data_IF_960690829626
#
_entry.id   IF_960690829626
#
_cell.length_a   1.000
_cell.length_b   1.000
_cell.length_c   1.000
_cell.angle_alpha   90.00
_cell.angle_beta   90.00
_cell.angle_gamma   90.00
#
_symmetry.space_group_name_H-M   'P 1'
#
loop_
_entity.id
_entity.type
_entity.pdbx_description
1 polymer ?
#
# COMPACT_ATOMS: atom_id res chain seq x y z
N UNK A 1 -8.63 16.84 -14.58
CA UNK A 1 -8.09 17.91 -13.75
C UNK A 1 -7.62 18.13 -12.64
N UNK A 2 -8.03 17.74 -11.59
CA UNK A 2 -7.62 17.83 -9.98
C UNK A 2 -6.06 17.51 -9.48
N UNK A 3 -5.75 16.42 -10.51
CA UNK A 3 -4.56 15.23 -10.34
C UNK A 3 -3.31 16.27 -11.19
N UNK A 4 -3.64 16.80 -11.96
CA UNK A 4 -2.69 17.70 -12.40
C UNK A 4 -2.12 18.92 -11.61
N UNK A 5 -3.25 19.79 -11.56
CA UNK A 5 -3.15 20.95 -10.56
C UNK A 5 -2.89 20.24 -9.18
N UNK A 6 -3.12 19.30 -8.41
CA UNK A 6 -2.17 18.57 -7.39
C UNK A 6 -0.82 18.06 -7.65
N UNK A 7 -0.29 17.85 -8.78
CA UNK A 7 0.97 17.46 -9.16
C UNK A 7 2.08 19.22 -10.05
N UNK A 8 0.81 20.16 -10.34
CA UNK A 8 2.00 20.95 -10.55
C UNK A 8 2.31 21.76 -8.72
N UNK A 9 1.34 21.98 -8.49
CA UNK A 9 1.06 22.14 -6.77
C UNK A 9 2.85 21.18 -6.09
N UNK A 10 2.63 20.19 -6.30
CA UNK A 10 3.78 19.27 -5.93
C UNK A 10 5.45 19.89 -6.33
N UNK A 11 5.11 20.16 -7.73
CA UNK A 11 6.16 20.70 -8.61
C UNK A 11 6.68 22.05 -7.98
N UNK A 12 5.74 23.28 -7.90
CA UNK A 12 5.82 24.03 -7.33
C UNK A 12 6.20 23.94 -5.77
N UNK A 13 6.22 23.22 -5.20
CA UNK A 13 6.34 22.79 -3.74
C UNK A 13 7.94 22.22 -3.45
N UNK A 14 8.22 21.50 -4.54
CA UNK A 14 9.67 20.88 -4.70
C UNK A 14 10.69 22.33 -5.65
N UNK A 15 10.17 22.40 -6.11
CA UNK A 15 10.93 23.88 -7.22
C UNK A 15 10.97 24.55 -5.75
N UNK A 16 10.34 25.26 -5.10
CA UNK A 16 10.50 26.20 -3.37
C UNK A 16 11.31 25.19 -2.70
N UNK A 17 11.26 23.78 -2.41
CA UNK A 17 11.96 23.12 -1.85
C UNK A 17 13.42 22.82 -2.46
N UNK A 18 13.97 23.80 -2.69
CA UNK A 18 15.30 23.28 -3.18
C UNK A 18 16.23 22.35 -2.28
N UNK A 19 16.80 21.74 -2.36
CA UNK A 19 17.74 20.92 -1.63
C UNK A 19 18.85 21.33 -1.45
N UNK A 20 18.71 22.85 -1.05
CA UNK A 20 20.25 23.25 -1.05
C UNK A 20 20.42 22.82 0.92
N UNK A 21 19.79 22.00 1.34
CA UNK A 21 20.09 21.61 2.47
C UNK A 21 20.46 20.08 2.94
N UNK A 22 19.96 19.32 1.37
CA UNK A 22 20.49 17.79 0.87
C UNK A 22 22.14 18.04 0.05
N UNK A 23 22.60 17.96 0.51
CA UNK A 23 24.14 17.50 -0.83
C UNK A 23 24.24 16.36 -1.41
N UNK A 24 23.10 15.63 -1.15
CA UNK A 24 23.26 14.26 -2.01
C UNK A 24 22.22 14.13 -3.00
N UNK A 25 23.62 13.84 -4.34
CA UNK A 25 23.09 13.90 -5.09
C UNK A 25 22.35 12.86 -5.62
N UNK A 26 22.25 11.59 -4.62
CA UNK A 26 21.37 10.51 -4.83
C UNK A 26 19.60 11.02 -4.83
N UNK A 27 19.75 11.72 -3.58
CA UNK A 27 18.05 12.40 -3.54
C UNK A 27 17.82 12.76 -4.76
N UNK A 28 18.54 13.73 -5.74
CA UNK A 28 18.28 14.41 -6.63
C UNK A 28 17.54 13.86 -8.05
N UNK A 29 18.71 12.16 -8.04
CA UNK A 29 18.30 11.62 -9.13
C UNK A 29 17.56 10.39 -9.15
N UNK A 30 17.19 9.92 -7.72
CA UNK A 30 15.66 9.40 -7.15
C UNK A 30 14.72 10.34 -7.80
N UNK A 31 14.84 11.70 -7.14
CA UNK A 31 13.58 12.81 -7.55
C UNK A 31 13.50 12.72 -8.82
N UNK A 32 14.34 12.75 -9.87
CA UNK A 32 14.07 12.95 -11.16
C UNK A 32 13.87 12.07 -11.80
N UNK A 33 13.96 10.90 -11.51
CA UNK A 33 13.30 9.71 -11.79
C UNK A 33 11.80 9.35 -11.42
N UNK A 34 11.45 9.76 -10.68
CA UNK A 34 10.09 9.69 -9.53
C UNK A 34 9.66 10.80 -10.98
N UNK A 35 10.45 11.69 -10.85
CA UNK A 35 8.98 12.69 -11.86
C UNK A 35 8.94 12.43 -13.31
N UNK A 36 10.09 11.89 -13.48
CA UNK A 36 9.74 11.55 -15.41
C UNK A 36 8.97 10.07 -15.11
N UNK A 37 8.91 9.27 -14.15
CA UNK A 37 8.02 8.15 -14.14
C UNK A 37 5.99 8.93 -13.88
N UNK A 38 6.07 9.83 -13.54
CA UNK A 38 4.82 10.66 -13.06
C UNK A 38 4.20 11.29 -14.47
N UNK A 39 5.39 12.26 -14.76
CA UNK A 39 4.87 12.68 -16.10
C UNK A 39 4.77 11.98 -17.11
N UNK A 40 4.77 11.10 -17.16
CA UNK A 40 5.26 9.90 -18.38
C UNK A 40 3.66 9.15 -18.04
N UNK A 41 2.84 9.26 -17.07
CA UNK A 41 1.52 8.29 -16.06
C UNK A 41 0.36 9.55 -16.75
N UNK A 42 1.05 10.87 -16.05
CA UNK A 42 -0.30 12.14 -16.42
C UNK A 42 -0.85 12.06 -17.39
N UNK A 43 -0.52 11.80 -18.49
CA UNK A 43 -1.33 11.63 -19.74
C UNK A 43 -1.69 10.55 -20.77
N UNK A 44 -1.67 9.32 -19.72
CA UNK A 44 -2.18 8.21 -19.99
C UNK A 44 -4.02 8.06 -19.95
N UNK A 45 -4.64 7.52 -20.55
CA UNK A 45 -5.86 7.35 -20.24
C UNK A 45 -5.89 5.98 -18.92
N UNK A 46 -6.90 6.85 -17.77
CA UNK A 46 -7.42 5.39 -17.03
C UNK A 46 -7.34 4.26 -17.13
N UNK A 47 -6.80 3.43 -16.44
CA UNK A 47 -6.82 2.05 -16.74
C UNK A 47 -5.70 0.97 -16.42
N UNK A 48 -5.39 0.11 -16.70
CA UNK A 48 -4.20 -0.87 -16.73
C UNK A 48 -3.27 -0.34 -17.37
N UNK A 49 -2.14 -0.56 -17.43
CA UNK A 49 -0.72 -0.49 -17.48
C UNK A 49 0.04 -2.28 -17.78
N UNK A 50 0.35 -2.78 -19.24
CA UNK A 50 1.16 -4.00 -19.06
C UNK A 50 1.70 -4.14 -18.39
N UNK A 51 2.67 -4.60 -18.36
CA UNK A 51 4.33 -5.38 -17.51
C UNK A 51 5.10 -4.46 -18.35
N UNK A 52 4.90 -4.83 -19.97
CA UNK A 52 5.81 -4.57 -21.15
C UNK A 52 5.80 -3.09 -21.30
N UNK A 53 4.58 -2.46 -21.24
CA UNK A 53 4.43 -1.12 -21.22
C UNK A 53 4.85 -0.37 -19.61
N UNK A 54 5.38 -0.52 -18.51
CA UNK A 54 5.67 -0.39 -17.96
C UNK A 54 7.47 -0.82 -17.83
N UNK A 55 7.74 -1.63 -18.77
CA UNK A 55 9.56 -1.66 -18.84
C UNK A 55 10.03 -0.52 -19.94
N UNK A 56 8.97 -0.54 -21.00
CA UNK A 56 9.24 0.44 -21.35
C UNK A 56 9.11 1.99 -21.10
N UNK A 57 9.03 2.27 -20.28
CA UNK A 57 8.70 4.11 -19.46
C UNK A 57 10.09 3.04 -17.98
N UNK A 58 10.74 1.92 -18.60
CA UNK A 58 11.72 1.78 -17.42
C UNK A 58 11.21 2.08 -15.95
N UNK A 59 10.30 1.37 -15.75
CA UNK A 59 9.40 0.85 -14.41
C UNK A 59 9.92 -0.79 -14.70
N UNK A 60 11.17 -1.20 -13.84
CA UNK A 60 11.24 -2.59 -13.41
C UNK A 60 10.06 -3.51 -12.87
N UNK A 61 9.64 -4.46 -13.23
CA UNK A 61 8.54 -5.12 -12.66
C UNK A 61 8.82 -6.71 -12.53
N UNK A 62 8.55 -6.59 -11.16
CA UNK A 62 8.85 -8.48 -11.40
C UNK A 62 7.10 -9.16 -10.40
N UNK A 63 7.42 -10.10 -10.29
CA UNK A 63 6.16 -10.98 -9.08
C UNK A 63 6.42 -11.31 -8.22
N UNK A 64 5.80 -10.89 -7.61
CA UNK A 64 5.94 -11.07 -5.11
C UNK A 64 6.00 -12.61 -5.51
N UNK A 65 6.77 -13.73 -5.37
CA UNK A 65 6.79 -14.58 -4.44
C UNK A 65 6.48 -14.81 -3.46
N UNK A 66 5.51 -15.69 -2.75
CA UNK A 66 5.99 -15.87 -1.44
C UNK A 66 6.45 -16.37 -0.85
N UNK A 67 7.06 -17.45 -1.67
CA UNK A 67 8.29 -18.44 -1.00
C UNK A 67 9.46 -17.56 -0.95
N UNK A 68 9.74 -16.93 -1.84
CA UNK A 68 11.13 -15.86 -1.64
C UNK A 68 11.36 -14.62 -0.72
N UNK A 69 9.80 -14.55 -0.48
CA UNK A 69 9.86 -13.29 0.74
C UNK A 69 10.15 -14.65 2.02
N UNK A 70 9.24 -15.47 2.43
CA UNK A 70 9.50 -16.22 3.10
C UNK A 70 10.84 -17.22 3.71
N UNK A 71 11.33 -17.53 2.62
CA UNK A 71 12.83 -18.03 2.31
C UNK A 71 13.75 -17.83 1.97
N UNK A 72 14.37 -16.58 2.13
CA UNK A 72 15.64 -16.06 1.51
C UNK A 72 16.73 -16.29 2.55
N UNK A 73 16.88 -17.45 2.81
CA UNK A 73 18.38 -17.93 2.63
C UNK A 73 19.10 -17.28 1.39
N UNK A 74 19.53 -16.65 1.19
CA UNK A 74 20.28 -16.17 -0.19
C UNK A 74 19.79 -14.65 -1.19
N UNK A 75 18.54 -14.31 -1.11
CA UNK A 75 18.54 -12.93 -1.12
C UNK A 75 19.02 -11.68 -0.36
N UNK A 76 19.96 -11.56 -0.69
CA UNK A 76 20.90 -10.27 0.08
C UNK A 76 19.91 -9.32 0.92
N UNK A 77 20.02 -9.10 1.97
CA UNK A 77 18.39 -7.93 3.33
C UNK A 77 18.48 -6.72 2.58
N UNK A 78 19.36 -6.50 1.67
CA UNK A 78 18.88 -4.91 1.61
C UNK A 78 17.83 -4.50 0.53
N UNK A 79 17.81 -5.59 -0.05
CA UNK A 79 16.35 -5.56 -1.85
C UNK A 79 15.11 -5.81 -0.58
N UNK A 80 14.59 -6.47 0.36
CA UNK A 80 13.56 -6.98 1.39
C UNK A 80 13.32 -5.50 2.68
N UNK A 81 12.29 -4.64 1.90
CA UNK A 81 12.15 -4.08 2.75
C UNK A 81 11.12 -3.85 3.93
N UNK A 82 10.19 -5.38 3.36
CA UNK A 82 8.95 -5.58 4.55
C UNK A 82 9.16 -7.10 4.25
N UNK A 83 9.14 -7.45 5.38
CA UNK A 83 8.95 -8.99 5.90
C UNK A 83 8.15 -9.26 6.89
N UNK A 84 7.11 -9.81 6.32
CA UNK A 84 5.89 -10.83 6.69
C UNK A 84 6.30 -10.96 8.24
N UNK A 85 5.17 -11.16 9.19
CA UNK A 85 5.61 -11.77 10.18
C UNK A 85 5.37 -13.33 10.25
N UNK A 86 6.08 -14.03 11.16
CA UNK A 86 6.47 -15.66 10.58
C UNK A 86 4.77 -16.09 11.00
N UNK A 87 4.60 -17.63 10.07
CA UNK A 87 3.53 -18.12 10.84
C UNK A 87 3.84 -18.72 12.20
N UNK A 88 4.68 -18.86 13.21
CA UNK A 88 5.09 -18.86 14.11
C UNK A 88 4.31 -18.18 15.16
N UNK A 89 4.10 -16.48 14.97
CA UNK A 89 3.87 -15.34 15.61
C UNK A 89 2.19 -15.56 15.40
N UNK A 90 2.20 -15.90 13.90
CA UNK A 90 0.65 -15.37 13.80
C UNK A 90 -0.51 -16.41 14.03
N UNK A 91 0.39 -17.93 14.42
CA UNK A 91 -0.47 -18.79 15.66
C UNK A 91 0.05 -18.62 16.95
N UNK A 92 0.41 -17.89 16.97
CA UNK A 92 0.80 -17.33 18.69
C UNK A 92 -0.39 -16.41 19.05
N UNK A 93 -0.32 -15.64 18.21
CA UNK A 93 -1.45 -14.09 17.74
C UNK A 93 -2.81 -14.24 16.81
N UNK A 94 -3.32 -15.86 17.18
CA UNK A 94 -4.53 -16.06 16.43
C UNK A 94 -5.59 -15.04 17.15
N UNK A 95 -6.66 -14.95 15.99
CA UNK A 95 -7.66 -13.55 16.41
C UNK A 95 -8.48 -14.25 17.74
N UNK A 96 -8.85 -13.33 18.73
CA UNK A 96 -9.07 -13.61 20.11
C UNK A 96 -10.84 -13.57 19.45
N UNK A 97 -11.77 -15.17 19.60
CA UNK A 97 -12.96 -14.64 18.54
C UNK A 97 -13.86 -14.54 20.05
N UNK A 98 -13.66 -14.12 21.11
CA UNK A 98 -14.89 -13.35 22.49
C UNK A 98 -15.77 -12.67 21.61
N UNK A 99 -16.71 -12.77 22.29
CA UNK A 99 -17.60 -11.53 21.74
C UNK A 99 -17.51 -10.11 22.51
N UNK A 100 -17.06 -8.80 20.88
CA UNK A 100 -16.81 -7.52 21.35
C UNK A 100 -17.22 -6.74 20.29
N UNK A 101 -17.16 -5.64 20.15
CA UNK A 101 -17.09 -4.87 19.44
C UNK A 101 -16.43 -4.86 17.82
N UNK A 102 -15.31 -5.05 18.04
CA UNK A 102 -14.70 -5.43 17.04
C UNK A 102 -14.95 -6.47 16.22
N UNK A 103 -15.22 -7.67 17.00
CA UNK A 103 -15.51 -8.86 16.34
C UNK A 103 -16.95 -8.76 15.85
N UNK A 104 -17.83 -8.21 16.18
CA UNK A 104 -19.19 -7.51 15.44
C UNK A 104 -19.00 -7.28 14.55
N UNK A 105 -18.15 -5.71 14.38
CA UNK A 105 -17.56 -5.14 12.77
C UNK A 105 -17.10 -5.95 11.92
N UNK A 106 -16.20 -6.76 12.25
CA UNK A 106 -15.91 -7.75 11.47
C UNK A 106 -16.84 -8.80 10.97
N UNK A 107 -17.93 -9.13 11.51
CA UNK A 107 -19.01 -10.02 11.26
C UNK A 107 -19.79 -9.15 10.47
N UNK A 108 -20.26 -7.50 10.44
CA UNK A 108 -20.57 -7.34 9.99
C UNK A 108 -20.14 -6.82 8.59
N UNK A 109 -18.92 -6.47 8.07
CA UNK A 109 -18.30 -6.08 7.15
C UNK A 109 -17.92 -7.74 6.20
N UNK A 110 -17.40 -9.04 7.26
CA UNK A 110 -18.25 -10.15 6.32
C UNK A 110 -19.58 -10.17 5.63
N UNK A 111 -20.53 -10.03 6.27
CA UNK A 111 -21.75 -10.04 6.01
C UNK A 111 -22.02 -8.79 4.75
N UNK A 112 -21.58 -7.59 4.67
CA UNK A 112 -21.57 -6.95 3.55
C UNK A 112 -21.13 -7.18 2.12
N UNK A 113 -19.81 -8.06 2.45
CA UNK A 113 -18.73 -9.32 1.36
C UNK A 113 -19.57 -9.90 0.97
N UNK A 114 -20.61 -10.91 1.74
CA UNK A 114 -21.28 -11.86 1.36
C UNK A 114 -22.65 -11.49 0.26
N UNK A 115 -23.06 -11.12 1.25
CA UNK A 115 -24.82 -10.71 0.83
C UNK A 115 -24.98 -9.30 0.27
N UNK A 116 -23.99 -8.26 0.40
CA UNK A 116 -23.88 -6.92 -0.12
C UNK A 116 -24.88 -6.22 0.92
N UNK A 117 -24.91 -4.76 0.39
CA UNK A 117 -26.29 -4.07 1.27
C UNK A 117 -27.53 -4.43 0.72
N UNK A 118 -28.41 -4.06 1.47
CA UNK A 118 -30.24 -4.05 0.71
C UNK A 118 -30.00 -2.34 -0.36
N UNK A 119 -29.32 -1.50 0.40
CA UNK A 119 -29.19 -0.04 0.02
C UNK A 119 -28.20 -0.28 -1.65
N UNK A 120 -27.13 -1.02 -1.34
CA UNK A 120 -26.31 -1.34 -3.10
C UNK A 120 -27.07 -2.22 -3.52
N UNK A 121 -27.61 -3.42 -3.41
CA UNK A 121 -29.10 -4.19 -4.05
C UNK A 121 -30.17 -2.68 -4.77
N UNK A 122 -30.42 -2.25 -4.42
CA UNK A 122 -31.67 -1.15 -4.81
C UNK A 122 -31.26 -0.43 -5.53
N UNK A 123 -30.07 0.05 -5.53
CA UNK A 123 -29.74 1.09 -6.31
C UNK A 123 -29.15 0.74 -7.78
N UNK A 124 -29.06 -1.02 -7.89
CA UNK A 124 -28.68 -2.13 -9.08
C UNK A 124 -27.02 -1.34 -9.64
N UNK A 125 -26.77 -0.67 -8.36
CA UNK A 125 -25.34 -0.54 -8.30
C UNK A 125 -24.71 -1.94 -7.68
N UNK A 126 -23.87 -2.62 -8.73
CA UNK A 126 -22.69 -3.67 -8.40
C UNK A 126 -21.65 -3.09 -7.92
N UNK A 127 -21.71 -1.55 -7.40
CA UNK A 127 -20.99 -0.78 -7.27
C UNK A 127 -19.08 -1.04 -6.64
N UNK A 128 -18.27 -1.68 -7.68
CA UNK A 128 -17.18 -2.25 -7.57
C UNK A 128 -16.19 -1.35 -6.33
N UNK A 129 -16.73 -0.31 -6.33
CA UNK A 129 -16.26 0.40 -4.86
C UNK A 129 -17.01 0.48 -3.73
N UNK A 130 -17.81 -0.77 -3.61
CA UNK A 130 -18.51 -0.35 -2.36
C UNK A 130 -17.98 -1.60 -1.92
N UNK A 131 -17.50 -2.82 -2.37
CA UNK A 131 -16.81 -4.00 -1.87
C UNK A 131 -15.55 -3.50 -1.82
N UNK A 132 -14.82 -2.96 -2.93
CA UNK A 132 -13.44 -2.36 -2.32
C UNK A 132 -13.13 -1.39 -1.15
N UNK A 133 -13.60 -0.84 -0.98
CA UNK A 133 -13.96 -0.09 0.32
C UNK A 133 -14.33 -0.99 1.41
N UNK A 134 -14.84 -1.88 1.14
CA UNK A 134 -15.08 -2.71 2.73
C UNK A 134 -14.37 -3.89 2.56
N UNK A 135 -13.35 -4.00 1.54
CA UNK A 135 -12.17 -4.85 1.86
C UNK A 135 -10.94 -4.09 2.29
N UNK A 136 -11.06 -2.81 2.26
CA UNK A 136 -10.09 -1.64 2.79
C UNK A 136 -10.18 -2.05 4.35
N UNK A 137 -11.42 -1.37 4.63
CA UNK A 137 -11.83 -1.36 5.72
C UNK A 137 -11.23 -2.81 6.66
N UNK A 138 -11.89 -3.85 6.10
CA UNK A 138 -11.70 -5.55 6.56
C UNK A 138 -10.35 -5.51 7.07
N UNK A 139 -9.43 -5.54 6.11
CA UNK A 139 -7.68 -5.04 6.43
C UNK A 139 -7.51 -4.63 7.75
N UNK A 140 -7.69 -3.49 7.81
CA UNK A 140 -7.85 -2.25 9.05
C UNK A 140 -8.42 -3.01 10.11
N UNK A 141 -9.97 -3.40 10.31
CA UNK A 141 -10.59 -4.07 11.40
C UNK A 141 -9.76 -5.44 11.59
N UNK A 142 -9.03 -6.02 10.97
CA UNK A 142 -7.95 -7.46 11.05
C UNK A 142 -6.88 -7.16 11.79
N UNK A 143 -6.06 -6.02 11.36
CA UNK A 143 -5.17 -5.35 11.74
C UNK A 143 -4.48 -5.12 12.93
N UNK A 144 -5.42 -3.65 13.01
CA UNK A 144 -5.00 -2.59 13.54
C UNK A 144 -6.07 -2.14 14.79
N UNK A 145 -7.35 -3.73 14.88
CA UNK A 145 -8.52 -3.57 15.89
C UNK A 145 -8.72 -4.94 16.59
N UNK A 146 -9.04 -5.71 15.58
CA UNK A 146 -8.97 -6.99 15.87
C UNK A 146 -8.45 -7.68 17.30
N UNK A 147 -8.95 -8.42 18.57
CA UNK A 147 -8.24 -8.95 19.59
C UNK A 147 -7.01 -10.06 19.34
N UNK A 148 -6.27 -9.93 19.72
CA UNK A 148 -5.01 -10.73 19.75
C UNK A 148 -5.03 -11.92 21.15
N UNK A 149 -4.88 -13.17 20.81
CA UNK A 149 -4.58 -14.09 22.13
C UNK A 149 -2.90 -13.84 22.14
N UNK A 150 -2.53 -13.97 23.20
CA UNK A 150 -1.00 -14.08 23.87
C UNK A 150 -0.72 -12.38 23.33
N UNK A 151 -1.44 -11.45 23.03
CA UNK A 151 -1.08 -10.26 23.51
C UNK A 151 -1.93 -9.48 25.02
N UNK A 152 -1.57 -8.42 25.69
CA UNK A 152 -1.73 -8.13 26.92
C UNK A 152 -3.76 -7.99 27.16
N UNK A 153 -3.92 -8.90 27.94
CA UNK A 153 -5.18 -9.60 28.36
C UNK A 153 -6.04 -9.87 26.80
N UNK A 154 -5.40 -10.52 26.17
CA UNK A 154 -6.20 -10.93 24.89
C UNK A 154 -6.68 -9.73 24.25
N UNK A 155 -6.32 -8.66 24.37
CA UNK A 155 -7.48 -7.82 23.52
C UNK A 155 -6.44 -6.44 22.54
N UNK A 156 -5.11 -6.69 23.13
CA UNK A 156 -4.51 -5.99 21.87
C UNK A 156 -3.90 -6.56 20.38
N UNK A 157 -4.71 -5.39 19.25
CA UNK A 157 -4.59 -6.21 17.85
C UNK A 157 -2.89 -6.41 17.30
N UNK A 158 -2.78 -6.66 15.85
CA UNK A 158 -1.82 -7.34 15.72
C UNK A 158 -0.58 -5.84 15.26
N UNK A 159 -1.31 -4.79 15.44
CA UNK A 159 -0.41 -3.88 15.36
C UNK A 159 0.35 -3.06 16.54
N UNK A 160 -0.08 -3.85 17.41
CA UNK A 160 0.99 -3.81 18.60
C UNK A 160 1.81 -4.31 18.84
N UNK A 161 2.08 -5.48 17.91
CA UNK A 161 3.29 -6.20 17.49
C UNK A 161 3.97 -5.53 16.52
N UNK A 162 3.65 -4.71 15.71
CA UNK A 162 4.71 -4.62 14.52
C UNK A 162 4.89 -3.02 14.52
N UNK A 163 4.53 -1.97 15.66
CA UNK A 163 4.34 -0.86 15.77
C UNK A 163 4.04 0.38 14.59
N UNK A 164 3.24 -0.38 13.30
CA UNK A 164 3.00 0.34 12.57
C UNK A 164 1.40 1.33 13.35
N UNK A 165 1.62 2.55 12.55
CA UNK A 165 0.27 3.45 13.30
C UNK A 165 -0.41 3.91 11.99
N UNK A 166 -1.67 3.77 11.90
CA UNK A 166 -2.71 4.39 11.03
C UNK A 166 -2.87 5.86 11.12
N UNK A 167 -2.63 6.51 9.85
CA UNK A 167 -2.66 7.85 9.27
C UNK A 167 -3.79 7.82 8.27
N UNK A 168 -5.16 8.65 8.52
CA UNK A 168 -6.60 8.95 7.98
C UNK A 168 -5.62 10.35 6.61
N UNK A 169 -4.72 10.83 6.50
CA UNK A 169 -4.21 11.25 5.63
C UNK A 169 -3.09 10.32 5.15
N UNK A 170 -3.33 10.02 3.96
CA UNK A 170 -1.66 9.58 3.07
C UNK A 170 -1.15 10.48 2.33
N UNK A 171 -1.13 12.17 2.71
CA UNK A 171 -0.74 13.42 2.49
C UNK A 171 -1.13 14.01 2.40
N UNK A 172 -0.96 15.91 2.61
CA UNK A 172 -1.47 17.27 2.18
C UNK A 172 -1.98 17.05 0.77
N UNK A 173 -1.38 16.62 -0.16
CA UNK A 173 -1.54 16.81 -2.14
C UNK A 173 -2.33 16.14 -2.54
N UNK A 174 -3.37 14.79 -1.25
CA UNK A 174 -4.21 14.24 -1.96
C UNK A 174 -5.72 14.73 -1.46
N UNK A 175 -6.37 15.26 -2.72
CA UNK A 175 -7.39 15.95 -2.58
C UNK A 175 -8.53 14.22 -2.90
N UNK A 176 -9.51 14.24 -2.14
CA UNK A 176 -10.37 13.30 -1.70
C UNK A 176 -11.29 13.68 -3.46
N UNK A 177 -11.44 14.55 -3.70
CA UNK A 177 -12.57 15.42 -4.94
C UNK A 177 -11.89 15.28 -6.16
N UNK A 178 -10.91 14.42 -5.80
CA UNK A 178 -10.16 14.07 -7.50
C UNK A 178 -10.35 12.74 -8.55
N UNK A 179 -11.01 12.14 -7.56
CA UNK A 179 -11.51 10.69 -8.38
C UNK A 179 -12.69 10.48 -7.80
N UNK A 180 -13.95 10.10 -7.98
CA UNK A 180 -15.10 9.39 -7.49
C UNK A 180 -14.46 7.57 -7.99
N UNK A 181 -14.01 7.28 -8.45
CA UNK A 181 -13.48 5.87 -9.00
C UNK A 181 -12.34 5.28 -8.10
N UNK A 182 -11.70 5.82 -7.21
CA UNK A 182 -10.51 5.45 -6.56
C UNK A 182 -9.76 6.21 -5.53
N UNK A 183 -9.46 5.54 -4.38
CA UNK A 183 -8.50 6.42 -3.60
C UNK A 183 -8.14 5.71 -2.46
N UNK A 184 -6.80 6.59 -2.18
CA UNK A 184 -6.31 6.02 -1.19
C UNK A 184 -6.59 6.23 0.39
N UNK A 185 -7.15 5.34 0.91
CA UNK A 185 -7.84 5.35 2.11
C UNK A 185 -7.30 5.34 3.20
N UNK A 186 -6.02 4.84 3.79
CA UNK A 186 -5.62 4.98 4.88
C UNK A 186 -3.74 5.01 4.44
N UNK A 187 -2.81 5.47 5.31
CA UNK A 187 -1.15 5.65 5.16
C UNK A 187 -1.14 4.84 6.76
N UNK A 188 -0.63 3.81 6.60
CA UNK A 188 0.77 3.41 8.19
C UNK A 188 2.01 3.86 8.13
N UNK A 189 2.41 5.02 8.40
CA UNK A 189 3.39 5.33 8.70
C UNK A 189 4.42 4.32 9.83
N UNK A 190 5.86 4.22 9.85
CA UNK A 190 5.92 4.02 11.70
C UNK A 190 6.41 5.28 11.97
N UNK A 191 6.00 5.23 13.42
CA UNK A 191 5.91 6.26 14.25
C UNK A 191 7.67 6.55 14.40
N UNK A 192 8.05 7.79 14.77
CA UNK A 192 9.44 8.16 15.45
C UNK A 192 10.51 8.80 13.92
N UNK A 193 10.13 8.25 13.15
CA UNK A 193 10.80 9.14 11.57
C UNK A 193 12.31 8.31 11.62
N UNK A 194 12.27 7.03 12.10
CA UNK A 194 13.80 6.42 11.83
C UNK A 194 13.57 5.70 10.41
N UNK A 195 11.98 5.24 10.16
CA UNK A 195 12.13 4.41 9.04
C UNK A 195 11.37 5.16 7.91
N UNK A 196 11.81 4.91 6.75
CA UNK A 196 10.97 6.15 5.29
C UNK A 196 9.93 4.99 4.90
N UNK A 197 9.39 3.83 5.60
CA UNK A 197 8.45 3.28 5.48
C UNK A 197 7.09 3.43 5.14
N UNK A 198 6.44 3.34 4.06
CA UNK A 198 4.94 3.75 4.06
C UNK A 198 4.37 2.27 4.09
N UNK A 199 3.33 1.90 4.68
CA UNK A 199 2.20 1.25 4.22
C UNK A 199 0.61 2.06 3.10
N UNK A 200 0.17 1.75 2.32
CA UNK A 200 -0.86 2.49 1.68
C UNK A 200 -1.81 1.29 1.78
N UNK A 201 -3.18 1.75 1.68
CA UNK A 201 -4.16 0.91 1.41
C UNK A 201 -4.82 1.69 0.62
N UNK A 202 -5.34 1.31 -0.26
CA UNK A 202 -6.23 2.44 -1.71
C UNK A 202 -7.40 1.23 -2.18
N UNK A 203 -8.71 1.63 -2.65
CA UNK A 203 -9.58 1.25 -3.42
C UNK A 203 -9.90 1.75 -4.91
N UNK A 204 -10.51 0.80 -5.43
CA UNK A 204 -10.98 1.37 -6.95
C UNK A 204 -11.89 0.76 -7.23
N UNK A 205 -12.73 1.32 -8.00
CA UNK A 205 -13.84 1.09 -8.91
C UNK A 205 -13.78 0.79 -10.22
N UNK A 206 -12.62 -0.19 -10.18
CA UNK A 206 -12.40 -0.57 -11.87
C UNK A 206 -12.13 -2.26 -11.30
N UNK A 207 -12.22 -3.29 -11.73
CA UNK A 207 -11.90 -4.32 -11.65
C UNK A 207 -10.16 -4.73 -11.92
N UNK A 208 -9.77 -5.53 -11.44
CA UNK A 208 -7.90 -6.00 -11.36
C UNK A 208 -7.74 -7.04 -12.82
N UNK A 209 -7.07 -6.83 -13.69
CA UNK A 209 -6.67 -7.47 -14.36
C UNK A 209 -4.92 -8.31 -14.09
N UNK A 210 -4.86 -9.61 -14.42
CA UNK A 210 -3.82 -10.06 -14.08
C UNK A 210 -2.42 -9.54 -15.39
N UNK A 211 -1.51 -9.18 -15.04
CA UNK A 211 0.12 -9.01 -15.56
C UNK A 211 -0.45 -7.52 -15.86
N UNK A 212 -0.80 -6.75 -15.47
CA UNK A 212 -1.22 -5.03 -15.70
C UNK A 212 -1.05 -4.66 -14.12
N UNK A 213 -0.87 -3.25 -14.72
CA UNK A 213 -0.72 -1.79 -12.78
C UNK A 213 -1.53 -1.04 -13.26
N UNK A 214 -2.70 -0.71 -12.53
CA UNK A 214 -3.35 0.53 -12.45
C UNK A 214 -2.67 1.56 -12.27
N UNK A 215 -2.41 2.71 -13.58
CA UNK A 215 -2.33 4.21 -13.61
C UNK A 215 -1.93 4.42 -12.14
N UNK A 216 -3.04 4.53 -11.34
CA UNK A 216 -3.64 5.09 -9.74
C UNK A 216 -2.73 4.34 -8.73
N UNK A 217 -2.29 3.56 -8.94
CA UNK A 217 -1.84 2.54 -8.28
C UNK A 217 -0.22 2.82 -8.07
N UNK A 218 0.62 3.41 -9.56
CA UNK A 218 1.69 4.18 -9.36
C UNK A 218 1.27 5.51 -8.97
N UNK A 219 0.51 6.13 -9.76
CA UNK A 219 0.85 7.74 -8.65
C UNK A 219 0.70 7.93 -7.50
N UNK A 220 -0.53 6.71 -6.53
CA UNK A 220 -0.20 6.94 -5.39
C UNK A 220 1.44 6.84 -4.68
N UNK A 221 2.19 5.85 -5.61
CA UNK A 221 3.57 5.16 -4.95
C UNK A 221 4.10 6.32 -4.90
N UNK A 222 3.92 6.92 -6.31
CA UNK A 222 5.07 8.38 -6.43
C UNK A 222 4.82 9.31 -5.53
N UNK A 223 3.87 9.55 -5.45
CA UNK A 223 3.74 10.78 -4.53
C UNK A 223 3.82 10.27 -2.99
N UNK A 224 3.79 9.17 -2.94
CA UNK A 224 4.24 9.16 -1.32
C UNK A 224 5.47 8.99 -1.22
N UNK A 225 6.37 8.45 -2.19
CA UNK A 225 7.96 8.59 -1.78
C UNK A 225 8.10 9.84 -2.22
N UNK A 226 7.55 10.88 -3.21
CA UNK A 226 7.95 12.25 -3.13
C UNK A 226 7.97 12.96 -1.55
N UNK A 227 6.34 12.67 -1.46
CA UNK A 227 6.18 13.14 -0.13
C UNK A 227 7.18 13.05 1.04
N UNK A 228 7.59 11.91 0.99
CA UNK A 228 8.52 11.18 2.22
C UNK A 228 9.79 11.69 1.72
N UNK A 229 10.11 11.79 0.89
CA UNK A 229 11.79 12.24 0.57
C UNK A 229 11.57 14.04 0.89
N UNK A 230 10.64 14.78 0.41
CA UNK A 230 11.07 16.18 0.51
C UNK A 230 10.15 16.37 2.36
N UNK A 231 10.09 15.44 3.06
CA UNK A 231 10.04 15.26 4.25
C UNK A 231 11.33 15.74 5.44
N UNK A 232 11.66 16.88 6.23
CA UNK A 232 13.39 16.85 6.56
C UNK A 232 13.39 15.82 6.98
N UNK A 233 12.00 14.77 8.20
CA UNK A 233 12.05 13.94 9.45
C UNK A 233 13.21 12.65 8.37
N UNK A 234 12.74 12.49 6.97
CA UNK A 234 13.59 11.36 6.24
C UNK A 234 14.84 11.99 5.30
N UNK A 235 14.99 13.05 5.40
CA UNK A 235 16.95 13.54 4.55
C UNK A 235 17.62 12.68 4.68
N UNK A 236 18.09 11.23 5.73
CA UNK A 236 18.77 10.67 5.62
C UNK A 236 18.74 9.47 5.02
N UNK A 237 17.08 9.40 4.23
CA UNK A 237 16.85 7.95 3.44
C UNK A 237 17.01 8.43 1.99
N UNK A 238 17.52 7.88 0.97
CA UNK A 238 17.53 8.12 -0.04
C UNK A 238 16.74 7.05 -0.95
N UNK A 239 16.21 6.30 0.22
CA UNK A 239 15.60 5.08 -0.58
C UNK A 239 14.36 5.10 0.39
N UNK A 240 13.04 5.39 -0.05
CA UNK A 240 11.59 5.15 0.26
C UNK A 240 10.97 4.05 0.10
N UNK A 241 10.68 2.82 0.66
CA UNK A 241 10.23 1.51 0.61
C UNK A 241 8.17 1.72 0.89
N UNK A 242 7.86 1.62 -0.48
CA UNK A 242 6.33 1.70 0.25
C UNK A 242 5.57 0.19 -0.43
N UNK A 243 4.49 -0.13 0.84
CA UNK A 243 4.07 -1.46 0.43
C UNK A 243 2.20 -1.07 -0.14
N UNK A 244 1.65 -1.45 -0.89
CA UNK A 244 0.09 -0.93 -0.95
C UNK A 244 -0.17 -1.98 -1.45
N UNK A 245 -1.49 -2.06 -0.57
CA UNK A 245 -2.37 -2.92 -0.73
C UNK A 245 -3.83 -2.34 -1.50
N UNK A 246 -3.84 -2.72 -2.89
CA UNK A 246 -4.65 -2.73 -3.93
C UNK A 246 -5.84 -3.29 -3.55
N UNK A 247 -7.09 -2.85 -3.46
CA UNK A 247 -8.62 -3.11 -3.35
C UNK A 247 -9.14 -2.86 -4.52
N UNK A 248 -9.54 -3.81 -5.27
CA UNK A 248 -10.28 -3.89 -6.64
C UNK A 248 -11.80 -3.94 -6.86
N UNK A 249 -12.74 -3.29 -7.60
CA UNK A 249 -13.82 -4.14 -8.04
C UNK A 249 -14.01 -5.42 -8.25
N UNK A 250 -15.08 -6.23 -7.80
CA UNK A 250 -15.26 -7.24 -7.55
C UNK A 250 -14.38 -8.56 -6.84
N UNK A 251 -14.49 -7.93 -5.64
CA UNK A 251 -13.74 -8.22 -4.85
C UNK A 251 -12.25 -8.53 -4.97
N UNK A 252 -11.82 -8.04 -5.93
CA UNK A 252 -10.52 -8.51 -6.13
C UNK A 252 -9.33 -7.62 -5.47
N UNK A 253 -8.06 -8.08 -5.18
CA UNK A 253 -6.74 -7.47 -4.65
C UNK A 253 -5.17 -7.85 -4.31
N UNK A 254 -4.42 -6.83 -4.64
CA UNK A 254 -2.99 -7.27 -4.37
C UNK A 254 -2.00 -6.33 -3.77
N UNK A 255 -1.06 -6.67 -3.59
CA UNK A 255 0.04 -5.91 -2.46
C UNK A 255 0.80 -5.95 -3.58
N UNK A 256 1.13 -4.48 -4.04
CA UNK A 256 3.07 -3.68 -4.41
C UNK A 256 3.81 -3.57 -3.74
N UNK A 257 5.44 -3.60 -3.69
CA UNK A 257 6.09 -3.51 -3.02
C UNK A 257 6.94 -2.88 -4.12
N UNK A 258 6.96 -1.64 -3.56
CA UNK A 258 7.46 -0.27 -4.71
C UNK A 258 8.81 0.21 -3.59
N UNK A 259 10.09 0.40 -4.39
CA UNK A 259 11.08 1.38 -3.74
C UNK A 259 11.73 1.74 -4.96
N UNK A 260 12.49 3.04 -5.36
CA UNK A 260 13.22 3.74 -6.07
C UNK A 260 14.66 3.67 -6.14
N UNK A 261 15.26 3.48 -6.69
CA UNK A 261 17.12 3.30 -6.88
C UNK A 261 17.37 4.11 -7.97
N UNK A 262 18.70 4.81 -8.15
CA UNK A 262 19.28 5.40 -8.61
C UNK A 262 19.34 5.18 -10.28
N UNK A 263 18.57 4.00 -10.11
CA UNK A 263 18.69 3.44 -11.51
C UNK A 263 17.10 3.95 -11.87
N UNK A 264 16.19 2.96 -11.55
CA UNK A 264 14.97 3.25 -11.97
C UNK A 264 14.29 2.90 -10.23
N UNK A 265 12.50 2.54 -10.76
CA UNK A 265 11.54 2.58 -10.52
C UNK A 265 11.25 0.86 -9.96
N UNK A 266 11.54 0.58 -8.72
CA UNK A 266 10.71 -1.24 -8.77
C UNK A 266 9.81 -1.44 -8.27
N UNK A 267 9.05 -2.29 -8.67
CA UNK A 267 7.92 -2.70 -8.16
C UNK A 267 8.07 -4.63 -8.31
N UNK A 268 7.53 -4.57 -7.12
CA UNK A 268 7.35 -6.22 -7.00
C UNK A 268 5.56 -6.30 -6.87
N UNK A 269 5.02 -7.39 -7.40
CA UNK A 269 3.64 -7.47 -7.44
C UNK A 269 3.12 -8.80 -7.13
N UNK A 270 2.12 -9.07 -6.08
CA UNK A 270 1.51 -10.30 -6.03
C UNK A 270 0.84 -10.81 -7.20
N UNK A 271 -0.03 -12.35 -7.06
CA UNK A 271 -1.18 -12.52 -7.82
C UNK A 271 -2.33 -11.45 -7.54
N UNK A 272 -3.00 -11.51 -8.32
CA UNK A 272 -4.51 -10.80 -8.00
C UNK A 272 -5.35 -11.49 -7.43
N UNK A 273 -5.05 -11.72 -5.90
CA UNK A 273 -6.06 -12.15 -4.86
C UNK A 273 -7.65 -12.33 -5.44
N UNK A 274 -8.79 -12.74 -4.93
CA UNK A 274 -10.01 -13.10 -5.20
C UNK A 274 -10.92 -13.32 -4.08
N UNK A 275 -11.23 -11.77 -2.87
CA UNK A 275 -11.79 -12.25 -1.91
C UNK A 275 -13.36 -12.62 -1.44
N UNK A 276 -14.03 -13.87 -1.89
CA UNK A 276 -14.98 -14.79 -1.53
C UNK A 276 -14.60 -14.81 0.49
N UNK A 277 -15.47 -14.54 1.11
CA UNK A 277 -15.74 -14.98 2.45
C UNK A 277 -15.99 -16.24 2.73
N UNK A 278 -15.63 -17.20 1.56
CA UNK A 278 -15.63 -18.87 1.98
C UNK A 278 -13.92 -19.06 1.82
N UNK A 279 -13.21 -18.62 0.97
CA UNK A 279 -11.68 -18.49 0.04
C UNK A 279 -10.93 -18.43 1.25
N UNK A 280 -9.78 -19.24 0.89
CA UNK A 280 -8.75 -19.22 1.48
C UNK A 280 -7.74 -17.94 0.95
N UNK A 281 -7.97 -17.15 0.24
CA UNK A 281 -7.55 -15.72 0.03
C UNK A 281 -7.05 -14.71 0.93
N UNK A 282 -7.77 -14.81 2.02
CA UNK A 282 -7.88 -13.65 2.97
C UNK A 282 -6.45 -13.74 3.37
N UNK A 283 -6.66 -15.60 3.85
CA UNK A 283 -4.75 -15.46 4.20
C UNK A 283 -3.74 -15.06 3.70
N UNK A 284 -3.81 -14.91 2.49
CA UNK A 284 -2.77 -14.33 1.54
C UNK A 284 -2.27 -12.93 1.80
N UNK A 285 -3.16 -12.02 1.87
CA UNK A 285 -3.42 -10.49 2.60
C UNK A 285 -2.77 -10.50 3.83
N UNK A 286 -3.87 -11.17 4.61
CA UNK A 286 -3.80 -11.20 6.26
C UNK A 286 -2.10 -11.67 6.81
N UNK A 287 -1.27 -12.28 5.97
CA UNK A 287 -0.15 -12.57 6.48
C UNK A 287 0.84 -11.27 5.84
N UNK A 288 0.31 -10.55 4.83
CA UNK A 288 1.60 -9.03 4.67
C UNK A 288 0.85 -8.04 5.32
N UNK A 289 -0.44 -7.86 6.05
CA UNK A 289 -0.63 -6.65 6.48
C UNK A 289 -0.12 -6.70 8.09
N UNK A 290 0.28 -7.81 8.39
CA UNK A 290 1.56 -7.28 9.84
C UNK A 290 3.34 -7.87 9.52
N UNK A 291 3.60 -6.65 8.92
CA UNK A 291 5.02 -6.21 8.17
C UNK A 291 6.07 -6.37 9.27
N UNK A 292 6.67 -6.99 9.83
CA UNK A 292 8.31 -6.50 9.94
C UNK A 292 9.26 -5.23 9.03
N UNK A 293 10.05 -4.55 9.30
CA UNK A 293 10.97 -4.08 8.66
C UNK A 293 12.12 -4.60 8.71
N UNK A 294 12.88 -4.45 7.87
CA UNK A 294 14.59 -4.58 7.36
C UNK A 294 14.89 -2.92 7.46
N UNK A 295 15.82 -2.69 8.11
CA UNK A 295 16.34 -1.13 7.86
C UNK A 295 17.73 -1.29 6.48
N UNK A 296 17.23 -0.30 5.61
CA UNK A 296 18.05 0.05 5.16
C UNK A 296 18.89 1.20 5.60
N UNK A 297 20.04 0.45 5.70
CA UNK A 297 21.15 1.26 6.14
C UNK A 297 21.65 1.91 4.72
N UNK A 298 22.27 2.76 4.68
CA UNK A 298 23.07 3.32 3.78
C UNK A 298 23.92 2.51 3.04
N UNK A 299 23.87 1.85 1.91
CA UNK A 299 24.82 0.75 1.41
C UNK A 299 26.01 2.13 1.16
N UNK A 300 26.95 1.94 1.81
CA UNK A 300 27.82 2.75 1.34
C UNK A 300 29.30 2.41 0.60
#
# INVERSE_FOLDING_TARGET
>A
MAVKAIWSRIKDTTKAFHPKDTSDEDDKIVFSILNTSYDSLLDREIGGISFQALRDLQIHVSLLDRQSVCFAKGIAAHEQFFVPLSEEVLRKHERNLAPCPENSRIESEENVLQNSTPFIKKIGDDSTHGWASTMCQRLFTEADLAPRKGTEEDKQPLKSLTGWRRSETVGPWYDWRVSGKWRPRFSCPMPGGKHPHAKVVMYHDVGGVEGEVLKEELLVIIVVMVNRLMNERYMKHAIIPIMLFSFMGKRHGRILLAHCTKEQLVLKISPLYRFMVEEEDWEGIRWWSPTQLLTSRRVA
#
